data_IF_323586193565
#
_entry.id   IF_323586193565
#
_cell.length_a   1.000
_cell.length_b   1.000
_cell.length_c   1.000
_cell.angle_alpha   90.00
_cell.angle_beta   90.00
_cell.angle_gamma   90.00
#
_symmetry.space_group_name_H-M   'P 1'
#
loop_
_entity.id
_entity.type
_entity.pdbx_description
1 polymer ?
#
# COMPACT_ATOMS: atom_id res chain seq x y z
N UNK A 1 -13.93 -3.78 7.45
CA UNK A 1 -13.31 -4.09 6.64
C UNK A 1 -11.52 -5.49 7.15
N UNK A 2 -11.19 -4.58 7.73
CA UNK A 2 -10.19 -6.08 8.38
C UNK A 2 -10.83 -7.60 8.96
N UNK A 3 -11.46 -7.57 9.27
CA UNK A 3 -12.79 -8.84 9.99
C UNK A 3 -12.84 -9.27 8.41
N UNK A 4 -13.70 -8.74 7.72
CA UNK A 4 -14.74 -8.89 6.73
C UNK A 4 -13.72 -10.18 5.76
N UNK A 5 -12.20 -9.41 5.66
CA UNK A 5 -10.99 -9.67 4.87
C UNK A 5 -9.88 -10.46 5.55
N UNK A 6 -9.96 -10.86 6.43
CA UNK A 6 -8.90 -11.56 7.68
C UNK A 6 -7.89 -12.33 6.49
N UNK A 7 -8.54 -13.52 5.33
CA UNK A 7 -7.81 -14.17 5.07
C UNK A 7 -7.16 -13.99 3.43
N UNK A 8 -7.75 -12.34 3.06
CA UNK A 8 -6.91 -12.05 1.88
C UNK A 8 -5.70 -10.92 2.58
N UNK A 9 -5.68 -11.02 4.00
CA UNK A 9 -4.99 -9.71 4.35
C UNK A 9 -3.41 -10.15 4.87
N UNK A 10 -2.47 -10.41 4.08
CA UNK A 10 -0.87 -10.81 4.38
C UNK A 10 -0.29 -9.99 5.43
N UNK A 11 -0.23 -8.48 4.63
CA UNK A 11 0.01 -7.72 5.81
C UNK A 11 -0.98 -6.24 5.76
N UNK A 12 -1.69 -6.23 7.06
CA UNK A 12 -3.32 -5.59 6.91
C UNK A 12 -3.25 -4.11 6.70
N UNK A 13 -2.51 -3.55 7.71
CA UNK A 13 -2.11 -2.20 7.34
C UNK A 13 -0.94 -1.57 8.18
N UNK A 14 -0.18 -1.07 7.55
CA UNK A 14 1.07 -0.19 7.61
C UNK A 14 1.48 1.22 7.90
N UNK A 15 1.00 1.85 8.68
CA UNK A 15 1.50 3.54 8.42
C UNK A 15 2.54 4.05 8.52
N UNK A 16 3.18 4.43 7.86
CA UNK A 16 4.79 5.29 7.35
C UNK A 16 4.48 6.69 8.13
N UNK A 17 5.27 6.70 9.32
CA UNK A 17 5.68 7.77 10.08
C UNK A 17 6.89 7.99 9.80
N UNK A 18 7.86 9.29 10.19
CA UNK A 18 9.01 9.75 9.91
C UNK A 18 9.72 9.42 8.90
N UNK A 19 9.06 9.77 8.04
CA UNK A 19 10.14 9.54 6.44
C UNK A 19 10.77 10.57 6.03
N UNK A 20 11.52 10.01 5.51
CA UNK A 20 13.33 10.49 4.68
C UNK A 20 13.05 10.32 3.23
N UNK A 21 13.24 11.91 2.71
CA UNK A 21 13.66 11.96 1.43
C UNK A 21 15.17 12.03 0.81
N UNK A 22 15.32 11.04 0.70
CA UNK A 22 17.04 10.35 0.04
C UNK A 22 16.83 10.79 -1.63
N UNK A 23 17.74 11.43 -1.96
CA UNK A 23 18.30 11.55 -3.43
C UNK A 23 19.68 11.85 -3.72
N UNK A 24 20.26 12.26 -4.71
CA UNK A 24 21.84 12.21 -5.22
C UNK A 24 22.45 13.28 -4.18
N UNK A 25 21.37 14.21 -4.21
CA UNK A 25 21.93 16.10 -3.55
C UNK A 25 21.91 15.53 -1.77
N UNK A 26 21.12 14.70 -0.96
CA UNK A 26 21.10 14.85 0.15
C UNK A 26 19.93 14.16 0.38
N UNK A 27 19.50 14.45 1.63
CA UNK A 27 18.44 13.52 2.14
C UNK A 27 17.41 14.76 3.17
N UNK A 28 15.98 14.93 2.84
CA UNK A 28 15.14 16.32 3.69
C UNK A 28 14.22 14.68 4.58
N UNK A 29 13.49 15.58 5.21
CA UNK A 29 12.24 15.55 6.42
C UNK A 29 11.23 14.90 5.40
N UNK A 30 10.35 13.89 5.69
CA UNK A 30 9.19 14.05 4.80
C UNK A 30 9.62 13.12 3.82
N UNK A 31 8.06 12.96 2.89
CA UNK A 31 8.64 12.55 1.54
C UNK A 31 8.14 13.67 0.38
N UNK A 32 7.82 13.37 -0.69
CA UNK A 32 7.55 14.34 -2.23
C UNK A 32 5.98 13.99 -1.61
N UNK A 33 5.68 15.30 -2.43
CA UNK A 33 4.31 15.57 -2.53
C UNK A 33 3.36 14.78 -2.91
N UNK A 34 1.90 14.01 -1.93
CA UNK A 34 1.60 12.81 -2.59
C UNK A 34 2.16 11.22 -2.57
N UNK A 35 3.15 11.28 -1.38
CA UNK A 35 4.17 10.54 -0.78
C UNK A 35 2.76 9.39 -0.09
N UNK A 36 2.60 8.01 -0.41
CA UNK A 36 1.90 7.17 0.63
C UNK A 36 2.54 7.32 1.86
N UNK A 37 1.07 7.25 2.76
CA UNK A 37 1.14 7.20 4.08
C UNK A 37 0.94 6.17 5.09
N UNK A 38 1.03 4.97 3.96
CA UNK A 38 0.61 3.54 4.92
C UNK A 38 0.69 2.86 3.30
N UNK A 39 1.02 1.43 3.97
CA UNK A 39 0.54 0.47 2.53
C UNK A 39 -0.04 -0.79 3.41
N UNK A 40 -0.44 -1.62 2.52
CA UNK A 40 -0.79 -3.06 3.10
C UNK A 40 -0.94 -3.87 1.95
N UNK A 41 -0.39 -4.84 2.00
CA UNK A 41 -0.95 -6.59 1.45
C UNK A 41 -1.44 -7.24 1.53
N UNK A 42 -2.38 -7.66 0.47
CA UNK A 42 -3.65 -8.81 0.24
C UNK A 42 -3.20 -9.45 -0.86
N UNK A 43 -3.79 -10.83 -0.67
CA UNK A 43 -3.75 -12.23 -1.22
C UNK A 43 -4.61 -12.20 -2.59
N UNK A 44 -4.64 -12.11 -3.61
CA UNK A 44 -5.82 -12.23 -4.60
C UNK A 44 -5.55 -13.68 -5.82
N UNK A 45 -6.34 -13.77 -6.06
CA UNK A 45 -6.45 -14.93 -7.83
C UNK A 45 -6.06 -13.75 -8.76
N UNK A 46 -6.51 -12.84 -9.01
CA UNK A 46 -6.26 -11.84 -9.91
C UNK A 46 -6.40 -10.33 -9.25
N UNK A 47 -6.23 -9.20 -10.19
CA UNK A 47 -6.07 -7.71 -9.80
C UNK A 47 -7.63 -7.19 -9.62
N UNK A 48 -8.63 -8.11 -10.12
CA UNK A 48 -9.84 -7.23 -10.42
C UNK A 48 -10.37 -7.88 -8.80
N UNK A 49 -10.35 -9.00 -8.47
CA UNK A 49 -10.20 -9.63 -7.36
C UNK A 49 -9.68 -8.58 -6.12
N UNK A 50 -8.36 -8.48 -6.29
CA UNK A 50 -8.14 -7.51 -5.39
C UNK A 50 -8.71 -6.20 -5.13
N UNK A 51 -8.92 -5.67 -6.57
CA UNK A 51 -9.54 -4.35 -6.35
C UNK A 51 -10.71 -4.24 -5.90
N UNK A 52 -11.96 -5.44 -6.42
CA UNK A 52 -13.04 -5.73 -6.12
C UNK A 52 -12.88 -5.53 -4.62
N UNK A 53 -11.73 -5.75 -3.44
CA UNK A 53 -11.37 -6.14 -2.16
C UNK A 53 -11.09 -4.34 -1.98
N UNK A 54 -10.43 -3.61 -2.49
CA UNK A 54 -9.95 -2.39 -2.19
C UNK A 54 -10.63 -1.51 -2.12
N UNK A 55 -12.18 -1.61 -3.38
CA UNK A 55 -12.58 -0.48 -3.25
C UNK A 55 -13.61 -0.86 -2.13
N UNK A 56 -14.22 -1.40 -1.52
CA UNK A 56 -14.49 -1.56 -0.28
C UNK A 56 -13.49 -1.15 1.31
N UNK A 57 -12.82 -0.48 0.88
CA UNK A 57 -11.91 -0.50 1.89
C UNK A 57 -12.02 1.33 2.70
N UNK A 58 -12.79 1.32 3.88
CA UNK A 58 -13.08 2.27 4.65
C UNK A 58 -12.07 3.90 4.36
N UNK A 59 -10.76 3.12 3.98
CA UNK A 59 -9.80 4.64 3.51
C UNK A 59 -10.51 5.31 2.90
N UNK A 60 -10.98 4.82 1.33
CA UNK A 60 -11.67 5.36 0.02
C UNK A 60 -12.08 6.43 0.73
N UNK A 61 -13.18 6.63 2.36
CA UNK A 61 -13.79 7.97 2.89
C UNK A 61 -12.75 9.14 2.84
N UNK A 62 -11.69 8.63 2.93
CA UNK A 62 -10.46 9.96 3.33
C UNK A 62 -9.13 10.28 2.57
N UNK A 63 -9.07 9.17 1.65
CA UNK A 63 -7.70 9.19 0.62
C UNK A 63 -8.10 8.60 -0.54
N UNK A 64 -7.01 7.96 -1.64
CA UNK A 64 -6.90 7.52 -2.18
C UNK A 64 -6.06 6.12 -2.24
N UNK A 65 -6.48 4.63 -2.77
CA UNK A 65 -5.52 3.68 -2.64
C UNK A 65 -4.97 3.11 -4.08
N UNK A 66 -3.52 3.59 -4.38
CA UNK A 66 -3.03 2.78 -5.15
C UNK A 66 -2.93 1.67 -5.41
N UNK A 67 -3.50 0.62 -6.17
CA UNK A 67 -3.03 -0.89 -5.97
C UNK A 67 -2.04 -1.06 -7.18
N UNK A 68 -1.44 -2.38 -6.84
CA UNK A 68 -0.40 -2.64 -8.01
C UNK A 68 0.09 -4.39 -7.56
N UNK A 69 0.14 -4.83 -8.66
CA UNK A 69 0.67 -6.33 -8.09
C UNK A 69 1.94 -6.23 -7.52
N UNK A 70 2.51 -7.17 -6.53
CA UNK A 70 3.87 -7.17 -6.06
C UNK A 70 4.70 -8.44 -6.77
N UNK A 71 5.32 -7.50 -7.74
CA UNK A 71 6.78 -8.78 -8.41
C UNK A 71 7.30 -8.87 -7.71
N UNK A 72 7.56 -10.40 -7.72
CA UNK A 72 9.01 -11.17 -7.09
C UNK A 72 9.95 -10.87 -7.45
N UNK A 73 11.15 -10.06 -7.39
CA UNK A 73 12.60 -10.07 -8.08
C UNK A 73 12.82 -11.02 -7.84
N UNK A 74 13.34 -12.13 -9.09
CA UNK A 74 13.81 -12.98 -9.67
C UNK A 74 15.72 -12.33 -9.29
N UNK A 75 15.95 -12.79 -8.32
CA UNK A 75 17.54 -12.35 -8.23
C UNK A 75 18.07 -13.74 -9.15
N UNK A 76 19.09 -12.75 -10.47
CA UNK A 76 20.03 -13.58 -11.07
C UNK A 76 21.64 -13.45 -10.27
#
# INVERSE_FOLDING_TARGET
WMMKHQDALVEPENPLVNKRLITENGVAEGGKPGSMMGYGIIQADSIEAAEAIAKTNPFLAMGDIELAQIMEMTSS
#
